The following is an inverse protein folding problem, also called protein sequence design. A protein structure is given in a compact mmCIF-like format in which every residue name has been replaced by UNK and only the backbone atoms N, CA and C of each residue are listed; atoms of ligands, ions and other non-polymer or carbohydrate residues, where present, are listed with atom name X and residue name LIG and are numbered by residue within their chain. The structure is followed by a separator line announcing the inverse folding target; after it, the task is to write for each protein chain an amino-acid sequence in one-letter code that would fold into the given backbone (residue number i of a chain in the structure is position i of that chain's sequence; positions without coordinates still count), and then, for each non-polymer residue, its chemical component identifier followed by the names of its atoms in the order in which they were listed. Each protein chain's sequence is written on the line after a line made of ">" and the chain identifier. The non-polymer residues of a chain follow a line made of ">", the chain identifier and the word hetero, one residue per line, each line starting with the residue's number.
data_IF_859687961589
#
_entry.id   IF_859687961589
#
_cell.length_a   1.000
_cell.length_b   1.000
_cell.length_c   1.000
_cell.angle_alpha   90.00
_cell.angle_beta   90.00
_cell.angle_gamma   90.00
#
_symmetry.space_group_name_H-M   'P 1'
#
loop_
_entity.id
_entity.type
_entity.pdbx_description
1 polymer ?
#
# COMPACT_ATOMS: atom_id res chain seq x y z
N UNK A 1 30.63 16.95 -8.94
CA UNK A 1 29.74 16.53 -9.29
C UNK A 1 28.35 17.02 -8.19
N UNK A 2 27.42 18.10 -8.88
CA UNK A 2 26.46 18.52 -8.52
C UNK A 2 25.41 17.58 -8.10
N UNK A 3 25.16 17.70 -6.46
CA UNK A 3 24.19 16.55 -5.92
C UNK A 3 22.68 17.48 -6.03
N UNK A 4 22.45 18.22 -6.18
CA UNK A 4 21.50 19.62 -5.93
C UNK A 4 20.12 18.78 -6.34
N UNK A 5 20.45 18.06 -8.12
CA UNK A 5 18.89 17.86 -8.48
C UNK A 5 18.93 16.41 -7.90
N UNK A 6 19.85 15.33 -7.77
CA UNK A 6 19.49 14.44 -7.48
C UNK A 6 18.39 14.66 -5.81
N UNK A 7 19.08 15.08 -5.13
CA UNK A 7 18.42 15.63 -3.93
C UNK A 7 16.86 15.97 -4.54
N UNK A 8 16.93 17.02 -5.21
CA UNK A 8 15.74 17.27 -5.32
C UNK A 8 14.54 16.32 -5.86
N UNK A 9 14.99 15.68 -7.30
CA UNK A 9 13.94 14.11 -7.62
C UNK A 9 13.79 13.17 -6.30
N UNK A 10 14.80 13.07 -5.26
CA UNK A 10 14.76 11.87 -4.18
C UNK A 10 13.84 12.62 -3.38
N UNK A 11 13.43 13.99 -2.95
CA UNK A 11 12.57 14.62 -1.70
C UNK A 11 11.14 14.49 -2.65
N UNK A 12 11.03 14.79 -3.98
CA UNK A 12 9.97 14.95 -4.55
C UNK A 12 9.48 13.88 -5.01
N UNK A 13 10.19 12.98 -5.89
CA UNK A 13 9.58 11.09 -5.55
C UNK A 13 9.01 10.66 -3.90
N UNK A 14 9.65 11.07 -3.01
CA UNK A 14 9.48 10.69 -1.61
C UNK A 14 7.56 11.11 -1.00
N UNK A 15 7.72 12.26 -1.50
CA UNK A 15 6.31 13.09 -1.91
C UNK A 15 5.21 12.40 -2.11
N UNK A 16 5.60 12.08 -3.32
CA UNK A 16 4.95 10.75 -4.44
C UNK A 16 4.69 9.87 -3.74
N UNK A 17 5.72 8.78 -3.44
CA UNK A 17 5.37 7.71 -2.75
C UNK A 17 4.42 8.13 -1.06
N UNK A 18 4.78 8.73 -0.52
CA UNK A 18 3.72 8.77 0.98
C UNK A 18 2.62 9.58 0.34
N UNK A 19 2.21 10.35 -0.75
CA UNK A 19 0.54 10.79 -1.23
C UNK A 19 -0.35 9.59 -1.47
N UNK A 20 0.81 8.52 -2.58
CA UNK A 20 0.25 7.13 -3.11
C UNK A 20 -0.06 6.05 -1.89
N UNK A 21 0.66 6.33 -1.11
CA UNK A 21 0.49 5.09 0.32
C UNK A 21 -0.66 5.43 1.34
N UNK A 22 -0.78 7.32 1.14
CA UNK A 22 -1.93 8.22 1.92
C UNK A 22 -3.64 7.05 1.42
N UNK A 23 -3.62 6.79 0.04
CA UNK A 23 -4.98 6.09 -0.34
C UNK A 23 -4.73 4.75 0.35
N UNK A 24 -3.63 3.86 0.53
CA UNK A 24 -4.15 2.53 1.20
C UNK A 24 -3.90 2.22 3.01
N UNK A 25 -3.87 3.65 3.37
CA UNK A 25 -3.74 3.90 4.81
C UNK A 25 -5.08 4.05 5.03
N UNK A 26 -5.91 5.04 4.67
CA UNK A 26 -7.58 4.82 4.38
C UNK A 26 -8.31 4.03 4.16
N UNK A 27 -7.41 2.96 2.99
CA UNK A 27 -7.62 1.66 2.77
C UNK A 27 -7.96 0.54 3.81
N UNK A 28 -7.26 0.45 4.51
CA UNK A 28 -7.03 0.02 5.71
C UNK A 28 -7.63 0.13 6.71
N UNK A 29 -8.41 1.39 6.72
CA UNK A 29 -9.27 1.95 8.35
C UNK A 29 -10.66 1.82 7.91
N UNK A 30 -10.92 1.86 6.11
CA UNK A 30 -12.63 1.61 5.69
C UNK A 30 -12.23 0.02 5.42
N UNK A 31 -11.21 -0.63 5.71
CA UNK A 31 -11.43 -2.42 5.25
C UNK A 31 -11.46 -2.93 6.75
N UNK A 32 -10.85 -2.44 7.72
CA UNK A 32 -11.05 -2.51 8.92
C UNK A 32 -12.96 -2.52 9.93
N UNK A 33 -13.42 -1.51 9.32
CA UNK A 33 -14.77 -1.16 9.52
C UNK A 33 -15.47 -2.42 8.72
N UNK A 34 -15.53 -2.46 7.58
CA UNK A 34 -16.02 -3.36 6.40
C UNK A 34 -16.14 -4.71 6.71
N UNK A 35 -14.71 -5.49 7.74
CA UNK A 35 -14.79 -6.19 8.30
C UNK A 35 -15.80 -6.60 9.20
N UNK A 36 -16.16 -5.59 9.85
CA UNK A 36 -17.24 -5.85 11.04
C UNK A 36 -18.53 -5.84 10.59
N UNK A 37 -18.75 -5.80 9.34
CA UNK A 37 -20.18 -5.75 8.40
C UNK A 37 -20.86 -7.45 8.39
N UNK A 38 -22.02 -7.77 8.21
CA UNK A 38 -22.26 -9.03 8.06
C UNK A 38 -22.03 -9.36 6.43
N UNK A 39 -22.02 -8.37 5.79
CA UNK A 39 -21.71 -8.43 4.18
C UNK A 39 -19.96 -9.39 3.77
N UNK A 40 -19.56 -9.29 4.65
CA UNK A 40 -18.12 -9.72 4.78
C UNK A 40 -17.87 -10.92 5.86
N UNK A 41 -18.90 -11.16 6.33
CA UNK A 41 -18.87 -12.53 6.96
C UNK A 41 -18.35 -13.87 6.18
N UNK A 42 -18.93 -14.04 5.15
CA UNK A 42 -18.52 -15.25 4.21
C UNK A 42 -17.73 -15.76 4.11
N UNK A 43 -16.77 -14.73 3.95
CA UNK A 43 -15.45 -14.06 3.22
C UNK A 43 -14.26 -14.63 4.36
N UNK A 44 -14.44 -14.36 5.65
CA UNK A 44 -13.74 -15.04 6.66
C UNK A 44 -13.13 -16.52 7.04
N UNK A 45 -13.09 -16.45 5.54
CA UNK A 45 -12.16 -18.17 5.47
C UNK A 45 -10.77 -17.91 5.17
N UNK A 46 -9.79 -18.81 5.56
CA UNK A 46 -8.89 -18.70 4.94
C UNK A 46 -8.74 -19.36 3.65
N UNK A 47 -7.74 -18.80 2.47
CA UNK A 47 -7.68 -18.86 1.33
C UNK A 47 -7.20 -20.25 1.20
N UNK A 48 -6.24 -21.06 1.50
CA UNK A 48 -5.73 -22.62 2.05
C UNK A 48 -4.98 -22.27 2.92
N UNK A 49 -5.11 -23.32 3.98
CA UNK A 49 -4.69 -23.44 5.15
C UNK A 49 -2.67 -23.71 5.12
N UNK A 50 -2.80 -24.87 4.13
CA UNK A 50 -1.41 -25.45 4.22
C UNK A 50 -0.28 -24.75 3.52
N UNK A 51 -0.39 -23.84 2.37
CA UNK A 51 -0.30 -23.20 1.42
C UNK A 51 -0.20 -21.39 2.18
N UNK A 52 -0.99 -20.92 2.48
CA UNK A 52 -0.38 -19.54 3.22
C UNK A 52 -1.03 -19.02 4.21
N UNK A 53 -1.22 -20.32 5.13
CA UNK A 53 -1.54 -20.41 6.74
C UNK A 53 -3.41 -19.65 6.75
N UNK A 54 -3.81 -19.57 7.77
CA UNK A 54 -5.17 -19.60 8.57
C UNK A 54 -5.13 -18.10 8.47
N UNK A 55 -4.81 -17.12 8.33
CA UNK A 55 -4.12 -15.63 8.09
C UNK A 55 -4.95 -15.54 7.26
N UNK A 56 -4.07 -15.67 5.89
CA UNK A 56 -5.09 -15.35 4.76
C UNK A 56 -5.72 -15.71 4.50
N UNK A 57 -7.07 -14.99 4.11
CA UNK A 57 -8.50 -15.11 4.15
C UNK A 57 -8.54 -14.69 3.12
N UNK A 58 -10.17 -14.69 2.39
CA UNK A 58 -10.78 -14.57 1.24
C UNK A 58 -11.11 -12.87 1.60
N UNK A 59 -11.66 -12.46 2.80
CA UNK A 59 -12.44 -10.93 3.28
C UNK A 59 -11.31 -10.21 2.50
N UNK A 60 -9.97 -10.14 2.93
CA UNK A 60 -8.88 -9.21 2.98
C UNK A 60 -8.28 -8.87 1.41
N UNK A 61 -8.32 -10.28 0.43
CA UNK A 61 -8.33 -10.11 -0.68
C UNK A 61 -9.63 -9.43 -1.43
N UNK A 62 -10.17 -9.63 -1.30
CA UNK A 62 -11.74 -8.72 -1.95
C UNK A 62 -11.93 -7.15 -1.06
N UNK A 63 -12.17 -7.07 0.13
CA UNK A 63 -11.80 -5.71 0.58
C UNK A 63 -10.69 -4.55 0.63
N UNK A 64 -10.23 -5.02 0.59
CA UNK A 64 -8.99 -3.76 -0.11
C UNK A 64 -8.40 -3.74 -1.43
N UNK A 65 -9.02 -4.12 -2.37
CA UNK A 65 -9.06 -3.76 -3.61
C UNK A 65 -10.26 -2.45 -3.39
N UNK A 66 -11.82 -2.75 -2.86
CA UNK A 66 -12.58 -2.18 -2.82
C UNK A 66 -12.75 -1.07 -1.83
N UNK A 67 -11.87 -1.14 -0.67
CA UNK A 67 -12.00 0.01 0.51
C UNK A 67 -10.86 1.31 -0.26
N UNK A 68 -9.49 0.30 -1.17
CA UNK A 68 -8.76 1.28 -1.94
C UNK A 68 -9.03 1.93 -3.32
N UNK A 69 -10.16 1.25 -4.04
CA UNK A 69 -10.94 2.09 -4.99
C UNK A 69 -11.77 3.58 -4.22
N UNK A 70 -12.77 2.90 -3.47
CA UNK A 70 -13.52 4.15 -2.63
C UNK A 70 -11.98 5.06 -2.00
N UNK A 71 -10.93 4.91 -1.25
CA UNK A 71 -9.93 5.31 -1.20
C UNK A 71 -9.26 6.59 -1.53
N UNK A 72 -9.04 6.10 -3.14
CA UNK A 72 -8.64 6.92 -4.32
C UNK A 72 -9.98 8.02 -4.57
N UNK A 73 -11.44 7.48 -4.89
CA UNK A 73 -12.00 8.25 -5.08
C UNK A 73 -12.36 9.31 -4.41
N UNK A 74 -12.18 9.12 -3.14
CA UNK A 74 -12.26 9.94 -1.95
C UNK A 74 -10.99 11.22 -2.36
N UNK A 75 -9.43 10.83 -2.50
CA UNK A 75 -8.71 11.69 -2.36
C UNK A 75 -8.86 12.37 -3.64
N UNK A 76 -9.33 11.61 -5.12
CA UNK A 76 -9.52 12.20 -6.05
C UNK A 76 -10.51 13.40 -5.80
N UNK A 77 -11.28 13.75 -5.17
CA UNK A 77 -12.39 14.79 -4.75
C UNK A 77 -11.72 15.42 -3.91
N UNK A 78 -11.05 15.41 -3.17
CA UNK A 78 -9.76 15.98 -2.02
C UNK A 78 -9.10 16.95 -3.25
N UNK A 79 -8.22 16.42 -4.33
CA UNK A 79 -7.88 17.35 -5.36
C UNK A 79 -8.24 17.85 -6.16
N UNK A 80 -9.91 17.95 -6.21
CA UNK A 80 -10.16 18.52 -7.50
C UNK A 80 -10.96 19.85 -6.47
N UNK A 81 -11.13 19.58 -5.16
CA UNK A 81 -11.90 20.47 -4.73
C UNK A 81 -10.90 21.61 -3.63
N UNK A 82 -10.10 20.63 -3.05
CA UNK A 82 -9.06 21.69 -2.16
C UNK A 82 -8.03 21.73 -2.46
N UNK A 83 -7.42 21.46 -3.85
CA UNK A 83 -6.03 21.42 -4.04
C UNK A 83 -5.69 22.81 -4.55
N UNK A 84 -7.06 23.11 -5.62
CA UNK A 84 -6.80 24.51 -6.12
C UNK A 84 -6.62 25.63 -5.22
N UNK A 85 -7.24 25.44 -4.13
CA UNK A 85 -7.87 26.47 -3.06
C UNK A 85 -6.70 26.74 -1.89
N UNK A 86 -5.62 25.66 -1.71
CA UNK A 86 -4.66 25.77 -0.91
C UNK A 86 -3.85 25.81 -1.06
N UNK A 87 -3.49 25.19 -2.42
CA UNK A 87 -2.19 25.02 -3.15
C UNK A 87 -2.64 25.41 -4.40
N UNK A 88 -2.59 26.90 -5.08
CA UNK A 88 -2.93 26.62 -6.67
C UNK A 88 -1.95 26.86 -7.36
N UNK A 89 -0.64 26.61 -6.77
CA UNK A 89 0.37 27.13 -7.56
C UNK A 89 0.61 24.97 -7.76
N UNK A 90 -0.11 24.45 -7.14
CA UNK A 90 0.28 22.53 -7.10
C UNK A 90 -0.92 22.45 -8.17
N UNK A 91 -1.71 23.30 -8.99
CA UNK A 91 -3.11 22.73 -9.21
C UNK A 91 -2.51 22.54 -11.05
N UNK A 92 -2.42 21.07 -11.41
CA UNK A 92 -1.96 20.53 -12.35
C UNK A 92 -0.99 21.61 -13.41
N UNK A 93 0.48 20.41 -13.42
CA UNK A 93 1.17 20.09 -14.43
C UNK A 93 2.89 21.26 -14.17
N UNK A 94 2.56 21.56 -13.11
CA UNK A 94 4.22 22.42 -13.11
C UNK A 94 4.93 21.90 -11.75
N UNK A 95 4.24 20.96 -10.80
CA UNK A 95 4.67 20.46 -9.69
C UNK A 95 5.58 19.04 -9.31
N UNK A 96 5.66 18.44 -10.54
CA UNK A 96 5.91 17.12 -10.20
C UNK A 96 5.29 15.89 -9.20
N UNK A 97 3.84 16.37 -8.50
CA UNK A 97 3.67 15.63 -8.20
C UNK A 97 2.72 14.44 -8.73
N UNK A 98 2.29 13.43 -8.17
CA UNK A 98 1.65 12.09 -9.12
C UNK A 98 0.42 12.51 -8.52
N UNK A 99 -0.75 12.97 -8.82
CA UNK A 99 -2.34 13.03 -8.59
C UNK A 99 -2.96 11.77 -8.79
N UNK A 100 -3.68 11.55 -7.49
CA UNK A 100 -4.82 10.37 -7.97
C UNK A 100 -5.82 10.35 -8.81
N UNK A 101 -6.27 11.63 -9.35
CA UNK A 101 -7.20 12.99 -10.30
C UNK A 101 -6.50 12.36 -11.84
N UNK A 102 -5.19 11.92 -12.00
CA UNK A 102 -4.71 11.60 -13.31
C UNK A 102 -5.06 10.04 -13.40
N UNK A 103 -5.86 9.31 -12.40
CA UNK A 103 -6.14 7.96 -13.06
C UNK A 103 -7.60 7.36 -12.86
N UNK A 104 -8.05 6.49 -13.16
CA UNK A 104 -9.22 5.84 -13.37
C UNK A 104 -9.37 5.47 -11.95
N UNK A 105 -10.02 5.94 -10.84
CA UNK A 105 -10.45 5.44 -9.36
C UNK A 105 -10.48 4.19 -9.23
N UNK A 106 -11.36 3.17 -10.39
CA UNK A 106 -11.82 2.11 -10.15
C UNK A 106 -10.51 0.97 -10.89
N UNK A 107 -10.25 1.08 -11.51
CA UNK A 107 -8.65 0.78 -12.68
C UNK A 107 -7.67 0.71 -11.45
N UNK A 108 -7.17 1.93 -10.92
CA UNK A 108 -5.56 2.11 -10.06
C UNK A 108 -6.41 1.38 -8.41
N UNK A 109 -7.63 1.60 -8.31
CA UNK A 109 -7.93 1.47 -6.69
C UNK A 109 -7.56 -0.31 -6.43
N UNK A 110 -8.71 -0.68 -7.71
CA UNK A 110 -8.74 -2.19 -7.57
C UNK A 110 -7.42 -3.12 -7.79
N UNK A 111 -7.10 -2.25 -8.89
CA UNK A 111 -5.73 -3.26 -9.19
C UNK A 111 -4.86 -3.17 -7.96
N UNK A 112 -4.66 -2.01 -7.69
CA UNK A 112 -3.41 -1.44 -6.20
C UNK A 112 -4.03 -2.46 -5.02
N UNK A 113 -4.63 -2.34 -4.72
CA UNK A 113 -5.56 -3.08 -3.51
C UNK A 113 -5.16 -4.40 -3.75
N UNK A 114 -5.61 -5.12 -4.90
CA UNK A 114 -5.37 -6.13 -4.81
C UNK A 114 -3.95 -6.97 -5.08
N UNK A 115 -3.47 -5.82 -5.97
CA UNK A 115 -1.63 -6.74 -6.17
C UNK A 115 -1.16 -6.57 -4.70
N UNK A 116 -1.08 -5.32 -4.18
CA UNK A 116 -1.24 -5.46 -2.73
C UNK A 116 -1.52 -6.97 -1.61
N UNK A 117 -2.12 -7.09 -1.57
CA UNK A 117 -3.06 -8.20 -1.06
C UNK A 117 -2.25 -9.73 -1.43
N UNK A 118 -2.13 -9.65 -3.03
CA UNK A 118 -1.88 -10.79 -3.60
C UNK A 118 -0.24 -11.27 -3.46
N UNK A 119 0.33 -9.67 -3.19
CA UNK A 119 2.34 -9.78 -3.33
C UNK A 119 2.28 -10.55 -1.30
N UNK A 120 1.79 -10.62 -0.75
CA UNK A 120 1.60 -11.11 0.42
C UNK A 120 1.70 -12.90 0.21
N UNK A 121 1.21 -13.08 -0.27
CA UNK A 121 0.91 -14.86 -0.75
C UNK A 121 2.34 -15.65 -0.67
N UNK A 122 3.29 -15.21 -1.56
CA UNK A 122 4.11 -15.68 -2.07
C UNK A 122 4.99 -15.92 -0.91
N UNK A 123 5.42 -14.98 0.01
CA UNK A 123 5.95 -14.74 1.10
C UNK A 123 5.27 -15.95 1.80
N UNK A 124 4.25 -15.96 2.63
CA UNK A 124 3.48 -16.70 2.91
C UNK A 124 4.15 -18.51 2.56
N UNK A 125 3.74 -18.17 1.50
CA UNK A 125 4.05 -19.74 1.29
C UNK A 125 5.51 -20.12 1.02
N UNK A 126 6.42 -19.34 0.97
CA UNK A 126 7.78 -19.70 2.07
C UNK A 126 7.57 -20.23 2.85
N UNK A 127 7.15 -19.09 4.57
CA UNK A 127 7.23 -19.52 5.38
C UNK A 127 6.45 -20.77 5.54
N UNK A 128 5.60 -21.31 5.26
CA UNK A 128 4.57 -22.44 5.34
C UNK A 128 6.01 -23.68 4.68
N UNK A 129 6.61 -23.48 3.91
CA UNK A 129 7.44 -24.45 3.52
C UNK A 129 9.20 -24.63 4.94
N UNK A 130 9.31 -23.45 5.33
CA UNK A 130 10.04 -23.29 6.41
C UNK A 130 9.56 -23.40 8.01
N UNK A 131 8.59 -24.34 8.12
CA UNK A 131 7.36 -24.36 9.22
C UNK A 131 7.66 -23.16 9.77
N UNK A 132 7.53 -22.03 9.71
CA UNK A 132 7.14 -20.61 10.24
C UNK A 132 5.86 -20.86 10.85
N UNK A 133 5.55 -20.19 11.93
CA UNK A 133 4.29 -20.21 11.99
C UNK A 133 3.42 -18.88 11.75
N UNK A 134 1.87 -18.48 11.48
CA UNK A 134 1.52 -17.40 10.98
C UNK A 134 1.41 -16.27 11.86
N UNK A 135 1.97 -14.85 12.24
CA UNK A 135 2.12 -13.85 12.50
C UNK A 135 3.71 -13.93 13.62
N UNK A 136 4.57 -15.41 13.40
CA UNK A 136 6.08 -15.14 14.17
C UNK A 136 7.10 -14.19 13.33
N UNK A 137 7.51 -13.47 14.33
CA UNK A 137 8.12 -11.77 14.02
C UNK A 137 9.65 -12.25 14.66
N UNK A 138 10.17 -13.21 15.26
CA UNK A 138 10.94 -13.88 15.72
C UNK A 138 12.23 -14.01 14.82
N UNK A 139 11.94 -13.93 13.58
CA UNK A 139 13.09 -14.81 12.62
C UNK A 139 13.39 -12.84 11.95
N UNK A 140 14.35 -12.31 11.92
CA UNK A 140 14.65 -11.38 11.68
C UNK A 140 14.26 -10.81 9.94
N UNK A 141 14.86 -11.61 9.25
CA UNK A 141 14.85 -11.54 8.19
C UNK A 141 13.48 -12.07 7.90
N UNK A 142 12.48 -12.82 7.96
CA UNK A 142 11.12 -12.90 8.05
C UNK A 142 10.24 -11.41 8.05
N UNK A 143 10.54 -10.84 9.26
CA UNK A 143 10.41 -9.86 9.71
C UNK A 143 10.13 -8.54 8.78
N UNK A 144 11.77 -8.40 8.32
CA UNK A 144 12.30 -7.69 7.40
C UNK A 144 10.84 -7.71 6.01
N UNK A 145 10.95 -9.30 5.01
CA UNK A 145 10.59 -9.67 4.09
C UNK A 145 8.72 -9.08 4.38
N UNK A 146 8.20 -9.46 5.64
CA UNK A 146 7.44 -9.14 6.18
C UNK A 146 6.36 -7.58 5.74
N UNK A 147 7.69 -6.75 5.70
CA UNK A 147 7.20 -5.35 5.42
C UNK A 147 7.46 -4.93 4.21
N UNK A 148 7.88 -5.74 3.51
CA UNK A 148 8.28 -5.24 1.90
C UNK A 148 7.59 -6.19 1.02
N UNK A 149 7.09 -7.16 1.32
CA UNK A 149 6.60 -8.23 0.57
C UNK A 149 5.38 -7.79 -0.43
N UNK A 150 3.92 -6.53 0.22
CA UNK A 150 3.40 -5.63 -0.55
C UNK A 150 3.71 -4.62 -1.24
N UNK A 151 4.77 -4.60 -0.70
CA UNK A 151 5.26 -3.16 -1.22
C UNK A 151 5.97 -3.30 -2.45
N UNK A 152 6.81 -4.78 -2.98
CA UNK A 152 7.09 -4.68 -4.37
C UNK A 152 6.05 -4.98 -5.19
N UNK A 153 5.13 -5.95 -4.83
CA UNK A 153 4.23 -5.90 -5.92
C UNK A 153 3.55 -4.75 -6.09
N UNK A 154 3.48 -3.79 -5.79
CA UNK A 154 2.72 -2.71 -5.82
C UNK A 154 3.43 -1.54 -7.00
N UNK A 155 4.55 -1.98 -6.37
CA UNK A 155 5.68 -1.06 -7.27
C UNK A 155 6.70 -2.24 -8.65
N UNK A 156 5.72 -3.25 -8.92
CA UNK A 156 6.02 -4.22 -10.06
C UNK A 156 4.34 -3.29 -11.23
N UNK A 157 3.69 -3.44 -10.31
CA UNK A 157 2.73 -2.69 -11.05
C UNK A 157 2.82 -1.15 -11.59
N UNK A 158 3.65 -0.60 -10.34
CA UNK A 158 3.36 0.91 -10.58
C UNK A 158 4.24 1.01 -12.20
N UNK A 159 5.10 0.08 -12.09
CA UNK A 159 6.23 0.17 -13.18
C UNK A 159 5.68 -0.03 -13.94
N UNK A 160 5.30 -1.69 -14.62
CA UNK A 160 4.97 -2.07 -15.47
C UNK A 160 3.59 -1.97 -16.16
N UNK A 161 2.56 -1.33 -15.42
CA UNK A 161 1.61 -1.47 -15.93
C UNK A 161 1.11 0.37 -16.06
N UNK A 162 1.31 0.74 -14.66
CA UNK A 162 1.13 2.55 -14.59
C UNK A 162 2.33 3.33 -15.49
N UNK A 163 3.39 2.57 -15.58
CA UNK A 163 4.41 3.16 -16.31
C UNK A 163 5.16 4.49 -15.36
N UNK A 164 5.32 4.06 -14.06
CA UNK A 164 5.99 5.06 -13.37
C UNK A 164 7.80 5.56 -13.54
N UNK A 165 8.36 6.65 -13.31
CA UNK A 165 9.35 6.38 -13.84
C UNK A 165 10.43 5.40 -12.75
N UNK A 166 11.41 4.98 -13.41
CA UNK A 166 11.75 4.02 -12.26
C UNK A 166 13.11 4.74 -11.53
N UNK A 167 13.15 6.54 -11.12
CA UNK A 167 13.25 6.48 -10.36
C UNK A 167 12.51 6.83 -8.81
N UNK A 168 10.99 6.93 -9.00
CA UNK A 168 9.96 6.60 -8.06
C UNK A 168 9.67 4.99 -7.23
N UNK A 169 10.11 4.27 -8.33
CA UNK A 169 10.14 2.83 -8.14
C UNK A 169 11.46 2.64 -7.33
N UNK A 170 12.68 2.85 -7.21
CA UNK A 170 13.77 3.22 -6.77
C UNK A 170 13.41 3.94 -5.35
N UNK A 171 13.20 4.90 -4.92
CA UNK A 171 12.58 5.92 -3.69
C UNK A 171 11.55 4.89 -2.85
N UNK A 172 10.91 4.66 -3.81
CA UNK A 172 9.44 3.68 -3.30
C UNK A 172 10.09 2.12 -2.85
N UNK A 173 10.95 1.63 -3.25
CA UNK A 173 11.77 0.27 -2.30
C UNK A 173 12.12 1.05 -1.17
N UNK A 174 12.82 2.11 -1.19
CA UNK A 174 13.16 2.46 0.26
C UNK A 174 11.78 3.01 1.41
N UNK A 175 11.42 4.21 0.77
CA UNK A 175 10.36 4.91 1.76
C UNK A 175 9.15 3.81 2.48
N UNK A 176 8.67 3.12 1.17
CA UNK A 176 7.56 2.60 1.75
C UNK A 176 7.54 1.11 2.44
N UNK A 177 8.51 0.60 2.41
CA UNK A 177 9.05 -0.22 3.81
C UNK A 177 9.12 0.42 5.10
N UNK A 178 10.16 1.77 5.41
CA UNK A 178 10.39 2.14 6.40
C UNK A 178 9.14 2.83 7.12
N UNK A 179 7.71 3.60 6.19
CA UNK A 179 6.94 4.02 6.47
C UNK A 179 6.08 3.05 6.99
N UNK A 180 6.01 1.85 6.58
CA UNK A 180 4.97 0.61 7.21
C UNK A 180 5.17 -0.54 8.31
N UNK A 181 6.80 0.01 8.50
CA UNK A 181 7.69 -0.51 9.58
C UNK A 181 7.57 0.51 10.88
N UNK A 182 7.39 2.36 10.56
CA UNK A 182 6.98 3.02 11.47
C UNK A 182 5.50 2.83 11.78
N UNK A 183 4.38 2.79 10.92
CA UNK A 183 2.74 2.96 10.76
C UNK A 183 3.12 1.78 11.60
N UNK A 184 4.04 0.02 11.90
CA UNK A 184 3.52 -0.73 13.19
C UNK A 184 4.46 -0.35 14.26
N UNK A 185 5.43 0.10 14.48
CA UNK A 185 6.04 0.66 15.47
C UNK A 185 4.82 1.56 16.14
N UNK A 186 4.71 2.60 16.01
CA UNK A 186 3.15 3.56 16.36
C UNK A 186 2.04 2.62 17.17
N UNK A 187 1.87 2.01 15.85
CA UNK A 187 0.93 1.10 16.54
C UNK A 187 0.88 0.32 18.02
N UNK A 188 2.09 -0.35 18.04
CA UNK A 188 2.78 -1.22 19.09
C UNK A 188 3.05 0.01 20.51
N UNK A 189 3.15 1.29 20.42
CA UNK A 189 3.59 1.79 20.92
C UNK A 189 2.32 2.32 21.81
N UNK A 190 1.11 2.67 21.10
CA UNK A 190 0.02 3.03 21.12
C UNK A 190 -1.25 2.06 21.75
N UNK A 191 -0.56 0.61 22.16
CA UNK A 191 -1.17 -0.80 22.06
C UNK A 191 -2.21 -1.10 21.33
N UNK A 192 -2.57 -0.76 20.56
CA UNK A 192 -2.86 -1.35 18.91
C UNK A 192 -2.88 -2.72 18.45
N UNK A 193 -1.49 -2.66 18.58
CA UNK A 193 -1.25 -4.17 18.67
C UNK A 193 0.04 -4.55 18.99
N UNK A 194 -0.37 -6.02 19.95
CA UNK A 194 0.24 -6.46 21.09
C UNK A 194 2.28 -6.93 20.47
#
# INVERSE_FOLDING_TARGET
>A
MNLLPFFQTFFQDSYNILWLLCALFIAGVLEAFLWKTPLFEPFNKPINVQLFGANKKWRGLISLPLTHAASVFCLQLVERVLLPVLLPEFACDRGGLILFSCFNFLEYGLLVGFIFNLSELPNSFIKRRLNIPPGDESNPVFFFIDHMDSTYGTLILWYFYFKFPFHIIAVGLLVAPLLFMLATWIRKRLGLKK
#
